data_IF_386492746415
#
_entry.id   IF_386492746415
#
_cell.length_a   1.000
_cell.length_b   1.000
_cell.length_c   1.000
_cell.angle_alpha   90.00
_cell.angle_beta   90.00
_cell.angle_gamma   90.00
#
_symmetry.space_group_name_H-M   'P 1'
#
loop_
_entity.id
_entity.type
_entity.pdbx_description
1 polymer ?
#
# COMPACT_ATOMS: atom_id res chain seq x y z
N UNK A 1 -56.35 -12.89 -3.50
CA UNK A 1 -54.89 -13.47 -3.60
C UNK A 1 -53.76 -12.85 -2.75
N UNK A 2 -53.85 -13.15 -1.73
CA UNK A 2 -52.84 -12.04 -0.87
C UNK A 2 -50.91 -12.73 -1.22
N UNK A 3 -50.30 -11.41 -1.81
CA UNK A 3 -49.53 -12.20 -1.79
C UNK A 3 -48.42 -11.48 -0.39
N UNK A 4 -47.82 -12.81 -0.16
CA UNK A 4 -47.00 -13.07 0.83
C UNK A 4 -45.48 -12.33 0.37
N UNK A 5 -44.97 -11.33 0.86
CA UNK A 5 -44.00 -10.83 0.55
C UNK A 5 -42.85 -11.36 2.10
N UNK A 6 -41.66 -12.08 1.51
CA UNK A 6 -40.74 -12.61 2.81
C UNK A 6 -39.24 -11.40 2.86
N UNK A 7 -39.50 -11.00 3.89
CA UNK A 7 -38.57 -9.82 4.35
C UNK A 7 -37.28 -10.72 4.59
N UNK A 8 -36.21 -11.29 4.15
CA UNK A 8 -34.98 -12.05 4.58
C UNK A 8 -34.29 -10.52 4.54
N UNK A 9 -33.82 -10.25 6.04
CA UNK A 9 -33.00 -9.13 6.44
C UNK A 9 -31.58 -9.98 6.63
N UNK A 10 -30.57 -9.53 6.22
CA UNK A 10 -28.88 -9.99 5.95
C UNK A 10 -28.56 -9.91 7.30
N UNK A 11 -28.29 -10.99 7.81
CA UNK A 11 -27.36 -10.96 8.88
C UNK A 11 -26.03 -10.60 9.24
N UNK A 12 -25.65 -9.23 9.16
CA UNK A 12 -24.13 -8.83 9.10
C UNK A 12 -23.43 -9.46 9.92
N UNK A 13 -22.69 -10.53 10.07
CA UNK A 13 -21.95 -11.63 10.65
C UNK A 13 -21.30 -10.10 11.64
N UNK A 14 -20.50 -10.31 13.05
CA UNK A 14 -20.31 -8.75 13.64
C UNK A 14 -18.66 -9.07 12.86
N UNK A 15 -18.67 -7.99 11.98
CA UNK A 15 -17.33 -7.34 11.90
C UNK A 15 -16.11 -6.74 12.76
N UNK A 16 -16.73 -6.16 13.78
CA UNK A 16 -16.30 -5.58 14.83
C UNK A 16 -14.93 -6.68 15.19
N UNK A 17 -15.60 -7.98 15.51
CA UNK A 17 -15.11 -9.23 15.72
C UNK A 17 -13.50 -9.20 15.27
N UNK A 18 -13.67 -9.86 13.59
CA UNK A 18 -12.60 -9.76 12.74
C UNK A 18 -11.59 -8.38 12.60
N UNK A 19 -12.24 -7.25 12.45
CA UNK A 19 -11.33 -6.09 12.49
C UNK A 19 -10.24 -6.43 14.26
N UNK A 20 -10.87 -6.47 15.32
CA UNK A 20 -10.23 -6.79 16.55
C UNK A 20 -9.60 -8.09 16.04
N UNK A 21 -9.68 -9.07 15.47
CA UNK A 21 -8.73 -10.17 15.59
C UNK A 21 -7.58 -9.48 14.40
N UNK A 22 -7.65 -8.62 13.75
CA UNK A 22 -6.86 -8.12 12.38
C UNK A 22 -7.09 -9.06 11.26
N UNK A 23 -8.27 -9.62 11.10
CA UNK A 23 -9.11 -10.29 9.87
C UNK A 23 -9.51 -8.91 8.89
N UNK A 24 -9.54 -9.30 7.92
CA UNK A 24 -10.22 -8.51 6.89
C UNK A 24 -11.49 -8.50 6.99
N UNK A 25 -12.44 -7.61 6.56
CA UNK A 25 -13.78 -7.19 7.01
C UNK A 25 -14.32 -8.07 5.83
N UNK A 26 -14.04 -7.79 4.78
CA UNK A 26 -14.22 -9.00 3.69
C UNK A 26 -13.62 -10.49 3.92
N UNK A 27 -13.90 -11.26 4.07
CA UNK A 27 -13.40 -12.38 4.40
C UNK A 27 -12.71 -12.76 2.72
N UNK A 28 -13.06 -12.91 1.54
CA UNK A 28 -12.61 -13.20 0.20
C UNK A 28 -12.17 -11.99 -0.21
N UNK A 29 -11.21 -10.95 0.51
CA UNK A 29 -10.27 -9.99 -0.14
C UNK A 29 -8.57 -10.91 0.33
N UNK A 30 -8.33 -10.80 1.62
CA UNK A 30 -7.18 -11.87 1.85
C UNK A 30 -7.43 -13.15 2.70
N UNK A 31 -6.14 -14.15 2.81
CA UNK A 31 -6.39 -15.06 3.42
C UNK A 31 -6.55 -16.19 2.94
N UNK A 32 -5.90 -17.56 4.17
CA UNK A 32 -5.77 -18.77 3.45
C UNK A 32 -6.52 -19.36 2.22
N UNK A 33 -8.55 -18.99 2.39
CA UNK A 33 -9.31 -19.08 1.70
C UNK A 33 -9.15 -18.64 0.14
N UNK A 34 -8.51 -17.41 -0.54
CA UNK A 34 -8.46 -16.48 -1.30
C UNK A 34 -6.86 -16.83 -2.18
N UNK A 35 -5.68 -16.89 -0.90
CA UNK A 35 -4.25 -16.97 -1.53
C UNK A 35 -4.02 -18.42 -1.61
N UNK A 36 -4.26 -19.57 -1.44
CA UNK A 36 -4.21 -20.95 -1.84
C UNK A 36 -4.76 -21.47 -2.41
N UNK A 37 -4.36 -22.58 -3.16
CA UNK A 37 -5.19 -22.87 -4.60
C UNK A 37 -6.05 -23.60 -4.52
N UNK A 38 -6.64 -23.91 -5.03
CA UNK A 38 -8.55 -24.29 -4.65
C UNK A 38 -8.21 -26.25 -5.05
N UNK A 39 -6.69 -26.74 -5.29
CA UNK A 39 -6.51 -27.61 -5.47
C UNK A 39 -5.32 -28.08 -5.66
N UNK A 40 -4.96 -29.63 -5.76
CA UNK A 40 -3.39 -30.00 -5.98
C UNK A 40 -3.28 -31.06 -6.88
N UNK A 41 -2.53 -31.41 -8.02
CA UNK A 41 -2.58 -32.65 -8.42
C UNK A 41 -1.49 -34.04 -7.68
N UNK A 42 -2.56 -35.40 -7.40
CA UNK A 42 -2.44 -36.00 -7.32
C UNK A 42 -0.68 -36.84 -6.98
N UNK A 43 -0.39 -36.37 -8.20
CA UNK A 43 1.65 -36.63 -8.03
C UNK A 43 2.25 -35.69 -7.17
N UNK A 44 1.81 -34.34 -6.40
CA UNK A 44 2.20 -33.44 -5.86
C UNK A 44 2.73 -32.19 -6.57
N UNK A 45 2.29 -32.37 -7.61
CA UNK A 45 2.69 -31.19 -8.60
C UNK A 45 2.48 -29.94 -8.07
N UNK A 46 2.81 -28.45 -8.01
CA UNK A 46 2.58 -27.35 -7.85
C UNK A 46 1.70 -26.97 -8.82
N UNK A 47 0.27 -26.53 -8.37
CA UNK A 47 -0.70 -25.69 -9.23
C UNK A 47 0.00 -24.69 -10.11
N UNK A 48 -0.20 -24.79 -11.44
CA UNK A 48 0.00 -23.36 -11.93
C UNK A 48 -0.72 -22.26 -11.83
N UNK A 49 -0.12 -21.12 -11.08
CA UNK A 49 -1.12 -19.87 -10.87
C UNK A 49 -1.82 -19.33 -11.93
N UNK A 50 -3.54 -19.66 -11.90
CA UNK A 50 -4.24 -19.16 -12.89
C UNK A 50 -5.25 -20.29 -13.30
N UNK A 51 -5.13 -21.37 -13.45
CA UNK A 51 -6.14 -22.83 -13.59
C UNK A 51 -6.98 -22.76 -12.90
N UNK A 52 -8.54 -21.94 -12.81
CA UNK A 52 -9.38 -22.68 -12.15
C UNK A 52 -10.18 -23.83 -13.93
N UNK A 53 -10.54 -25.01 -13.17
CA UNK A 53 -11.54 -25.83 -14.14
C UNK A 53 -11.90 -25.52 -15.20
N UNK A 54 -12.71 -24.38 -15.06
CA UNK A 54 -13.71 -23.87 -16.23
C UNK A 54 -12.87 -23.89 -17.55
N UNK A 55 -11.76 -23.01 -17.19
CA UNK A 55 -10.64 -22.64 -19.01
C UNK A 55 -10.48 -23.95 -19.45
N UNK A 56 -10.45 -24.97 -19.41
CA UNK A 56 -10.76 -26.37 -20.26
C UNK A 56 -11.85 -26.70 -21.46
N UNK A 57 -12.91 -25.70 -21.10
CA UNK A 57 -13.81 -25.65 -22.51
C UNK A 57 -13.14 -25.17 -23.32
N UNK A 58 -12.49 -24.48 -23.54
CA UNK A 58 -11.79 -22.96 -24.01
C UNK A 58 -10.79 -23.08 -24.81
N UNK A 59 -10.21 -24.15 -24.19
CA UNK A 59 -8.39 -24.47 -25.07
C UNK A 59 -8.92 -25.40 -26.39
N UNK A 60 -9.57 -25.63 -26.95
CA UNK A 60 -9.97 -26.47 -27.94
C UNK A 60 -10.33 -25.53 -28.92
N UNK A 61 -10.91 -24.14 -29.22
CA UNK A 61 -10.96 -23.10 -30.57
C UNK A 61 -10.28 -22.26 -29.97
N UNK A 62 -9.61 -22.11 -31.12
CA UNK A 62 -8.42 -20.23 -31.31
C UNK A 62 -6.82 -20.50 -30.14
N UNK A 63 -6.17 -20.82 -31.65
CA UNK A 63 -4.37 -20.81 -31.27
C UNK A 63 -4.32 -19.37 -31.33
N UNK A 64 -4.87 -18.31 -30.89
CA UNK A 64 -4.22 -16.52 -30.71
C UNK A 64 -5.26 -15.76 -29.86
N UNK A 65 -4.76 -15.89 -28.24
CA UNK A 65 -5.33 -15.38 -27.21
C UNK A 65 -4.21 -15.47 -26.53
N UNK A 66 -3.93 -13.92 -26.49
CA UNK A 66 -3.17 -13.45 -25.19
C UNK A 66 -3.51 -13.86 -24.12
N UNK A 67 -3.24 -14.68 -22.99
CA UNK A 67 -3.07 -15.22 -21.86
C UNK A 67 -3.74 -13.99 -20.67
N UNK A 68 -4.92 -14.58 -20.56
CA UNK A 68 -5.71 -13.76 -19.54
C UNK A 68 -5.56 -13.92 -18.04
N UNK A 69 -4.50 -13.00 -17.71
CA UNK A 69 -3.67 -13.08 -16.49
C UNK A 69 -4.62 -13.22 -15.54
N UNK A 70 -4.47 -14.21 -14.30
CA UNK A 70 -5.61 -15.05 -13.40
C UNK A 70 -5.36 -13.84 -12.04
N UNK A 71 -6.63 -13.89 -11.51
CA UNK A 71 -6.91 -12.67 -10.61
C UNK A 71 -5.99 -13.00 -9.23
N UNK A 72 -5.22 -14.60 -8.89
CA UNK A 72 -4.24 -14.34 -8.04
C UNK A 72 -3.23 -13.59 -8.74
N UNK A 73 -2.66 -13.35 -10.23
CA UNK A 73 -1.50 -12.62 -10.17
C UNK A 73 -1.92 -11.34 -10.76
N UNK A 74 -2.85 -11.28 -10.87
CA UNK A 74 -3.29 -9.70 -10.89
C UNK A 74 -3.13 -9.07 -9.24
N UNK A 75 -3.70 -9.69 -8.10
CA UNK A 75 -3.76 -9.22 -6.84
C UNK A 75 -1.78 -9.30 -6.65
N UNK A 76 -1.27 -10.31 -6.76
CA UNK A 76 0.50 -10.28 -6.52
C UNK A 76 0.84 -8.83 -7.42
N UNK A 77 1.07 -8.77 -8.68
CA UNK A 77 1.31 -7.79 -9.09
C UNK A 77 1.16 -5.98 -8.07
N UNK A 78 -0.12 -6.13 -8.14
CA UNK A 78 -0.54 -5.15 -7.32
C UNK A 78 0.20 -4.70 -6.44
N UNK A 79 -0.10 -5.73 -5.35
CA UNK A 79 0.72 -5.79 -4.02
C UNK A 79 2.94 -5.68 -4.75
N UNK A 80 2.91 -5.61 -5.32
CA UNK A 80 4.16 -5.48 -5.92
C UNK A 80 4.85 -3.88 -6.24
N UNK A 81 3.36 -3.20 -7.27
CA UNK A 81 3.35 -1.74 -7.27
C UNK A 81 3.19 -1.01 -6.05
N UNK A 82 2.06 -1.35 -5.07
CA UNK A 82 2.02 -0.61 -3.69
C UNK A 82 3.88 -0.75 -3.05
N UNK A 83 4.33 -1.84 -3.11
CA UNK A 83 5.35 -1.49 -2.16
C UNK A 83 6.61 -0.81 -2.81
N UNK A 84 6.78 -0.88 -4.57
CA UNK A 84 7.37 0.06 -4.66
C UNK A 84 6.87 1.11 -4.48
N UNK A 85 5.87 1.93 -4.73
CA UNK A 85 5.45 3.28 -4.67
C UNK A 85 6.13 3.30 -3.09
N UNK A 86 5.33 3.08 -1.79
CA UNK A 86 6.10 2.95 -0.44
C UNK A 86 7.53 3.46 -0.41
N UNK A 87 8.40 2.34 -0.87
CA UNK A 87 10.06 1.94 -0.95
C UNK A 87 10.31 3.69 -1.59
N UNK A 88 9.79 4.35 -2.48
CA UNK A 88 10.16 5.31 -3.37
C UNK A 88 9.84 6.36 -2.18
N UNK A 89 8.15 6.66 -1.94
CA UNK A 89 8.26 7.57 -1.53
C UNK A 89 8.46 8.08 -0.10
N UNK A 90 9.06 7.00 0.89
CA UNK A 90 9.59 6.69 1.84
C UNK A 90 10.97 7.55 1.67
N UNK A 91 11.88 7.04 0.39
CA UNK A 91 13.18 7.45 0.12
C UNK A 91 13.30 9.26 0.22
N UNK A 92 12.29 9.61 -0.65
CA UNK A 92 11.81 11.24 -0.94
C UNK A 92 11.53 11.75 0.23
N UNK A 93 11.06 11.33 0.97
CA UNK A 93 10.21 11.85 2.17
C UNK A 93 11.35 12.38 3.21
N UNK A 94 12.41 10.92 3.57
CA UNK A 94 13.60 11.11 4.33
C UNK A 94 14.86 11.91 3.70
N UNK A 95 14.73 12.09 2.38
CA UNK A 95 16.11 13.28 1.39
C UNK A 95 14.97 14.94 2.01
N UNK A 96 14.06 14.71 2.13
CA UNK A 96 13.42 16.20 2.21
C UNK A 96 13.88 16.03 3.35
N UNK A 97 13.22 15.75 4.28
CA UNK A 97 13.75 16.00 6.06
C UNK A 97 15.32 16.61 5.62
N UNK A 98 16.10 15.79 5.50
CA UNK A 98 17.57 15.53 5.38
C UNK A 98 18.19 17.36 4.62
N UNK A 99 17.69 17.31 3.87
CA UNK A 99 17.60 18.68 2.74
C UNK A 99 17.28 20.08 3.64
N UNK A 100 15.83 20.00 4.58
CA UNK A 100 15.30 20.88 5.32
C UNK A 100 16.14 21.26 6.63
N UNK A 101 16.68 19.93 6.97
CA UNK A 101 17.57 20.47 7.96
C UNK A 101 18.86 20.83 7.84
N UNK A 102 19.53 20.44 6.74
CA UNK A 102 20.71 21.46 6.21
C UNK A 102 20.40 22.97 5.65
N UNK A 103 19.39 22.95 4.93
CA UNK A 103 18.91 24.27 4.49
C UNK A 103 18.98 24.96 6.19
N UNK A 104 18.69 24.53 6.94
CA UNK A 104 18.02 25.44 8.54
C UNK A 104 19.11 25.80 9.22
N UNK A 105 20.43 24.59 9.39
CA UNK A 105 21.72 24.77 9.90
C UNK A 105 22.60 25.65 8.88
N UNK A 106 22.63 25.62 7.70
CA UNK A 106 22.90 26.96 6.39
C UNK A 106 22.72 28.09 6.85
N UNK A 107 21.19 28.13 7.04
CA UNK A 107 21.10 29.66 7.46
C UNK A 107 20.72 30.19 8.80
N UNK A 108 21.25 29.35 9.30
CA UNK A 108 21.70 29.78 10.93
C UNK A 108 23.24 29.89 11.14
N UNK A 109 24.37 29.14 10.56
CA UNK A 109 25.40 29.50 10.43
C UNK A 109 25.73 30.70 9.82
N UNK A 110 24.91 31.30 8.34
CA UNK A 110 25.10 32.38 8.03
C UNK A 110 24.76 33.45 8.64
N UNK A 111 23.40 33.43 9.86
CA UNK A 111 23.32 34.63 10.43
C UNK A 111 24.22 34.65 11.70
N UNK A 112 24.84 33.82 12.37
CA UNK A 112 25.68 33.78 13.01
C UNK A 112 26.79 34.29 12.39
N UNK A 113 27.17 33.67 11.16
CA UNK A 113 28.39 34.56 10.81
C UNK A 113 28.31 35.69 10.42
N UNK A 114 27.06 36.47 9.96
CA UNK A 114 26.93 37.77 9.77
C UNK A 114 26.92 38.29 10.75
N UNK A 115 25.79 38.12 12.26
CA UNK A 115 25.81 38.67 13.45
C UNK A 115 27.91 38.62 14.26
N UNK A 116 28.32 37.78 13.67
CA UNK A 116 30.04 37.68 14.55
C UNK A 116 30.88 38.83 13.36
N UNK A 117 30.49 38.90 12.45
CA UNK A 117 30.94 39.82 11.18
C UNK A 117 30.48 41.31 11.70
N UNK A 118 29.35 41.61 12.51
CA UNK A 118 28.81 43.05 12.89
C UNK A 118 30.10 43.65 13.50
N UNK A 119 30.23 44.90 12.88
CA UNK A 119 31.21 46.12 14.10
C UNK A 119 30.53 46.02 14.99
N UNK A 120 31.10 46.56 16.34
CA UNK A 120 30.80 47.03 17.32
C UNK A 120 29.82 48.47 17.22
N UNK A 121 28.80 48.48 18.13
CA UNK A 121 28.07 49.64 18.12
C UNK A 121 28.85 50.83 18.22
N UNK A 122 28.71 52.43 18.16
CA UNK A 122 29.73 53.49 17.84
C UNK A 122 28.37 54.31 18.64
N UNK A 123 29.09 55.21 19.71
CA UNK A 123 28.19 56.74 19.64
C UNK A 123 27.09 56.42 20.80
N UNK A 124 25.84 56.65 20.84
CA UNK A 124 25.52 57.07 21.66
C UNK A 124 24.52 55.54 22.69
N UNK A 125 25.12 54.67 21.59
CA UNK A 125 24.60 53.28 21.84
C UNK A 125 25.44 52.28 23.14
N UNK A 126 26.55 52.83 23.38
CA UNK A 126 27.90 52.58 24.23
C UNK A 126 27.02 53.42 25.76
N UNK A 127 26.56 54.45 25.51
CA UNK A 127 25.81 55.48 27.01
C UNK A 127 24.78 54.46 27.50
N UNK A 128 24.39 53.78 27.07
CA UNK A 128 22.62 52.91 27.98
C UNK A 128 23.50 51.86 28.31
N UNK A 129 23.39 52.03 29.76
CA UNK A 129 24.24 51.30 30.68
C UNK A 129 22.78 49.96 31.27
#
# INVERSE_FOLDING_TARGET
>A
AQRQFTLSAARHIDQKWRAAKGLPENPNAFGPLTNLPDYTYLDGRTTPLGVSICCWIKYTIFFYYKPLQSNQKKRLLKQQEIATKIVELSSELEFAKKRHAQLKAKAQAERDRVMKNKLKPKGPLLLKK
#
